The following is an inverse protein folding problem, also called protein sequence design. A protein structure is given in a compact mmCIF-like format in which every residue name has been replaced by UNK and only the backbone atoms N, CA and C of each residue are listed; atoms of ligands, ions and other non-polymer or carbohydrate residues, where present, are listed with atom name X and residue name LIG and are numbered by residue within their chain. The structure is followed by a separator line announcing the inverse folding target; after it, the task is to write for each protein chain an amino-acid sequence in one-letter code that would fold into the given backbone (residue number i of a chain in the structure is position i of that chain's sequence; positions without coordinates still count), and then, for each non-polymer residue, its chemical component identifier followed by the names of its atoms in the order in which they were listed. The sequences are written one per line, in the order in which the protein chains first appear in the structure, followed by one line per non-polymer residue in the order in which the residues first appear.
data_IF_243025578226
#
_entry.id   IF_243025578226
#
_cell.length_a   1.000
_cell.length_b   1.000
_cell.length_c   1.000
_cell.angle_alpha   90.00
_cell.angle_beta   90.00
_cell.angle_gamma   90.00
#
_symmetry.space_group_name_H-M   'P 1'
#
loop_
_entity.id
_entity.type
_entity.pdbx_description
1 polymer ?
#
# COMPACT_ATOMS: atom_id res chain seq x y z
N UNK A 1 -10.16 -18.54 -19.42
CA UNK A 1 -11.04 -18.87 -18.53
C UNK A 1 -10.25 -19.34 -17.00
N UNK A 2 -9.11 -20.01 -17.28
CA UNK A 2 -8.24 -20.72 -16.44
C UNK A 2 -7.54 -19.24 -15.57
N UNK A 3 -7.23 -18.38 -16.62
CA UNK A 3 -6.51 -16.93 -15.05
C UNK A 3 -7.43 -16.62 -14.46
N UNK A 4 -8.81 -16.26 -14.70
CA UNK A 4 -9.33 -15.54 -13.89
C UNK A 4 -9.90 -16.26 -12.33
N UNK A 5 -10.01 -17.69 -12.74
CA UNK A 5 -10.09 -18.38 -11.65
C UNK A 5 -8.87 -18.51 -10.82
N UNK A 6 -7.66 -18.04 -11.02
CA UNK A 6 -6.37 -17.92 -10.31
C UNK A 6 -6.98 -17.18 -9.40
N UNK A 7 -6.80 -15.30 -10.13
CA UNK A 7 -7.31 -14.34 -9.69
C UNK A 7 -8.31 -13.89 -8.32
N UNK A 8 -9.85 -14.46 -8.89
CA UNK A 8 -10.32 -14.66 -8.01
C UNK A 8 -10.01 -15.57 -6.39
N UNK A 9 -8.86 -17.05 -6.37
CA UNK A 9 -8.75 -17.62 -5.35
C UNK A 9 -7.63 -17.05 -4.89
N UNK A 10 -6.49 -15.63 -5.59
CA UNK A 10 -5.79 -14.89 -4.61
C UNK A 10 -6.60 -13.85 -4.17
N UNK A 11 -7.15 -13.68 -4.74
CA UNK A 11 -8.13 -12.39 -3.91
C UNK A 11 -8.88 -13.20 -2.55
N UNK A 12 -9.53 -14.41 -3.14
CA UNK A 12 -10.21 -14.75 -1.59
C UNK A 12 -9.26 -15.19 -0.90
N UNK A 13 -8.04 -15.64 -0.92
CA UNK A 13 -6.63 -15.97 -0.02
C UNK A 13 -5.92 -14.93 0.72
N UNK A 14 -6.04 -13.80 -0.34
CA UNK A 14 -5.50 -12.76 0.55
C UNK A 14 -6.64 -11.72 1.62
N UNK A 15 -8.00 -11.99 1.07
CA UNK A 15 -8.73 -11.59 2.04
C UNK A 15 -8.74 -12.45 3.53
N UNK A 16 -8.65 -13.41 3.31
CA UNK A 16 -8.33 -14.72 4.64
C UNK A 16 -6.88 -14.74 5.21
N UNK A 17 -6.41 -13.64 4.76
CA UNK A 17 -5.15 -13.57 5.22
C UNK A 17 -4.06 -14.78 5.17
N UNK A 18 -4.29 -15.82 4.02
CA UNK A 18 -3.37 -16.90 3.28
C UNK A 18 -1.62 -16.14 3.03
N UNK A 19 -1.13 -17.12 4.00
CA UNK A 19 0.48 -16.70 3.88
C UNK A 19 1.11 -16.81 2.15
N UNK A 20 0.73 -18.52 1.83
CA UNK A 20 1.07 -18.95 0.73
C UNK A 20 0.42 -17.88 -0.69
N UNK A 21 -0.88 -17.43 -0.63
CA UNK A 21 -0.81 -16.71 -1.39
C UNK A 21 -0.44 -15.09 -1.47
N UNK A 22 -0.24 -14.69 -0.27
CA UNK A 22 0.75 -13.53 0.31
C UNK A 22 1.75 -13.41 -0.59
N UNK A 23 2.41 -14.58 -0.14
CA UNK A 23 3.96 -14.92 -0.72
C UNK A 23 3.81 -15.17 -2.63
N UNK A 24 3.03 -15.72 -3.01
CA UNK A 24 2.65 -15.68 -4.42
C UNK A 24 2.66 -14.49 -5.27
N UNK A 25 1.65 -13.59 -4.57
CA UNK A 25 1.12 -12.39 -5.30
C UNK A 25 2.89 -11.61 -5.01
N UNK A 26 3.56 -11.73 -4.00
CA UNK A 26 4.46 -10.77 -3.69
C UNK A 26 5.81 -11.60 -4.97
N UNK A 27 5.94 -12.76 -4.79
CA UNK A 27 6.95 -13.35 -5.67
C UNK A 27 6.43 -13.05 -7.50
N UNK A 28 5.36 -12.90 -7.89
CA UNK A 28 4.78 -12.81 -9.25
C UNK A 28 4.72 -11.36 -9.38
N UNK A 29 4.54 -10.49 -8.18
CA UNK A 29 4.59 -8.77 -9.18
C UNK A 29 5.44 -7.64 -8.37
N UNK A 30 6.38 -8.13 -7.45
CA UNK A 30 7.41 -7.43 -6.70
C UNK A 30 8.19 -6.71 -8.14
N UNK A 31 8.91 -7.40 -8.98
CA UNK A 31 9.86 -7.13 -9.80
C UNK A 31 9.00 -5.75 -10.83
N UNK A 32 8.13 -6.01 -10.48
CA UNK A 32 7.14 -5.17 -11.46
C UNK A 32 7.28 -3.67 -11.05
N UNK A 33 6.63 -3.66 -9.63
CA UNK A 33 6.62 -2.57 -8.90
C UNK A 33 8.31 -2.01 -8.38
N UNK A 34 8.89 -2.85 -8.74
CA UNK A 34 10.55 -2.26 -8.40
C UNK A 34 11.23 -1.83 -9.58
N UNK A 35 10.68 -1.84 -10.51
CA UNK A 35 11.49 -1.43 -11.55
C UNK A 35 10.30 0.05 -12.13
N UNK A 36 9.06 0.10 -11.74
CA UNK A 36 8.13 1.17 -11.63
C UNK A 36 8.85 2.30 -10.86
N UNK A 37 9.54 1.98 -9.95
CA UNK A 37 9.72 2.45 -8.47
C UNK A 37 11.60 2.82 -8.75
N UNK A 38 12.19 2.03 -9.14
CA UNK A 38 13.81 2.64 -9.53
C UNK A 38 13.98 3.40 -10.62
N UNK A 39 12.87 2.91 -11.68
CA UNK A 39 13.19 3.87 -13.11
C UNK A 39 12.52 5.26 -12.80
N UNK A 40 11.71 5.55 -11.80
CA UNK A 40 11.29 6.76 -11.70
C UNK A 40 11.77 7.41 -10.33
N UNK A 41 12.98 7.91 -10.14
CA UNK A 41 13.76 8.48 -8.80
C UNK A 41 13.36 7.88 -7.63
N UNK A 42 13.22 6.66 -7.69
CA UNK A 42 13.15 5.96 -6.49
C UNK A 42 14.06 4.91 -6.03
N UNK A 43 14.02 4.34 -5.01
CA UNK A 43 15.51 3.21 -4.21
C UNK A 43 14.70 1.93 -4.34
N UNK A 44 15.35 0.99 -3.50
CA UNK A 44 14.54 -0.35 -3.38
C UNK A 44 14.04 -0.30 -2.09
N UNK A 45 13.98 0.30 -1.00
CA UNK A 45 13.36 0.85 -0.16
C UNK A 45 12.06 1.34 -0.07
N UNK A 46 12.39 2.46 -1.37
CA UNK A 46 10.83 3.17 -1.74
C UNK A 46 9.97 1.66 -2.43
N UNK A 47 10.39 1.36 -2.81
CA UNK A 47 10.03 -0.30 -3.92
C UNK A 47 9.28 -1.08 -3.24
N UNK A 48 10.23 -1.22 -2.07
CA UNK A 48 9.69 -2.34 -0.87
C UNK A 48 8.18 -1.26 -0.15
N UNK A 49 8.02 -0.25 0.24
CA UNK A 49 7.34 0.02 0.84
C UNK A 49 6.26 0.55 -0.34
N UNK A 50 6.14 1.10 -1.44
CA UNK A 50 5.36 0.98 -2.13
C UNK A 50 4.06 0.11 -2.47
N UNK A 51 4.84 -1.29 -2.40
CA UNK A 51 4.71 -2.75 -2.60
C UNK A 51 3.55 -2.84 -1.42
N UNK A 52 4.14 -2.92 -0.26
CA UNK A 52 3.64 -3.40 0.77
C UNK A 52 1.88 -2.44 0.89
N UNK A 53 2.38 -1.02 0.61
CA UNK A 53 0.89 -0.28 0.53
C UNK A 53 0.33 -0.77 -0.41
N UNK A 54 0.39 -1.11 -1.49
CA UNK A 54 -0.37 -1.56 -2.53
C UNK A 54 -0.78 -2.66 -2.38
N UNK A 55 -0.05 -3.87 -1.41
CA UNK A 55 -0.75 -4.95 -0.76
C UNK A 55 -2.12 -4.49 0.11
N UNK A 56 -1.28 -3.39 0.74
CA UNK A 56 -2.94 -3.35 1.95
C UNK A 56 -4.01 -2.89 1.51
N UNK A 57 -3.88 -1.95 0.25
CA UNK A 57 -4.98 -1.60 -0.41
C UNK A 57 -5.71 -2.70 -1.07
N UNK A 58 -4.40 -3.66 -1.55
CA UNK A 58 -5.23 -4.85 -2.03
C UNK A 58 -6.24 -5.98 -1.12
N UNK A 59 -5.49 -6.02 -0.22
CA UNK A 59 -6.04 -6.46 1.14
C UNK A 59 -7.48 -6.25 1.83
N UNK A 60 -7.66 -4.87 2.18
CA UNK A 60 -8.78 -3.99 2.42
C UNK A 60 -10.05 -4.00 1.19
N UNK A 61 -9.76 -3.71 0.12
CA UNK A 61 -10.72 -4.32 -1.11
C UNK A 61 -10.85 -5.33 -0.70
N UNK A 62 -9.60 -6.93 -1.25
CA UNK A 62 -10.73 -8.06 -0.97
C UNK A 62 -11.65 -8.52 0.12
N UNK A 63 -11.46 -7.77 1.15
CA UNK A 63 -11.94 -8.13 2.58
C UNK A 63 -13.40 -7.34 2.69
N UNK A 64 -13.77 -6.29 1.29
CA UNK A 64 -15.04 -5.18 1.60
C UNK A 64 -16.04 -5.93 1.15
N UNK A 65 -15.94 -7.00 0.23
CA UNK A 65 -16.74 -8.25 -0.05
C UNK A 65 -17.29 -7.45 -1.10
N UNK A 66 -17.02 -6.41 -1.81
CA UNK A 66 -17.73 -5.58 -2.88
C UNK A 66 -16.62 -5.22 -4.26
N UNK A 67 -15.72 -5.94 -3.81
CA UNK A 67 -14.62 -6.29 -4.96
C UNK A 67 -14.41 -6.99 -5.86
N UNK A 68 -15.09 -6.44 -7.07
CA UNK A 68 -14.92 -7.11 -8.30
C UNK A 68 -13.83 -6.49 -9.20
N UNK A 69 -13.01 -7.28 -9.45
CA UNK A 69 -11.72 -6.96 -10.26
C UNK A 69 -11.83 -7.22 -11.75
N UNK A 70 -12.06 -5.95 -12.29
CA UNK A 70 -12.77 -5.58 -14.12
C UNK A 70 -11.07 -5.78 -14.61
N UNK A 71 -10.29 -6.23 -14.45
CA UNK A 71 -9.09 -6.31 -14.91
C UNK A 71 -8.15 -7.34 -14.09
N UNK A 72 -7.08 -7.68 -15.32
CA UNK A 72 -5.90 -8.30 -14.33
C UNK A 72 -5.53 -8.06 -13.59
N UNK A 73 -5.03 -8.71 -12.15
CA UNK A 73 -4.12 -8.49 -10.94
C UNK A 73 -3.44 -7.82 -11.25
N UNK A 74 -2.23 -8.01 -12.06
CA UNK A 74 -1.14 -7.18 -12.52
C UNK A 74 -1.22 -5.78 -12.67
N UNK A 75 -2.54 -5.55 -13.50
CA UNK A 75 -2.85 -4.36 -13.94
C UNK A 75 -3.25 -3.38 -12.83
N UNK A 76 -3.99 -4.14 -11.75
CA UNK A 76 -4.71 -3.45 -11.17
C UNK A 76 -3.57 -2.49 -10.13
N UNK A 77 -2.45 -4.37 -9.52
CA UNK A 77 -1.49 -3.87 -8.71
C UNK A 77 -0.37 -2.35 -8.79
N UNK A 78 -0.09 -3.18 -10.42
CA UNK A 78 0.80 -1.75 -11.18
C UNK A 78 -0.36 -0.05 -11.00
N UNK A 79 -1.68 -0.30 -11.48
CA UNK A 79 -2.13 0.95 -11.42
C UNK A 79 -1.90 1.92 -10.23
N UNK A 80 -2.68 1.31 -9.04
CA UNK A 80 -2.26 1.43 -7.39
C UNK A 80 -0.73 1.62 -7.00
N UNK A 81 0.23 1.00 -7.38
CA UNK A 81 1.63 0.87 -7.40
C UNK A 81 2.31 2.70 -7.82
N UNK A 82 1.62 3.09 -9.04
CA UNK A 82 1.95 3.90 -9.91
C UNK A 82 1.46 5.36 -9.15
N UNK A 83 -0.28 5.02 -8.87
CA UNK A 83 -0.70 5.89 -7.98
C UNK A 83 0.28 6.82 -6.83
N UNK A 84 0.58 5.73 -5.84
CA UNK A 84 1.23 6.05 -4.59
C UNK A 84 2.50 6.35 -4.85
N UNK A 85 3.14 5.76 -5.83
CA UNK A 85 4.47 6.23 -5.91
C UNK A 85 4.53 7.62 -6.92
N UNK A 86 3.71 8.40 -7.85
CA UNK A 86 3.82 9.59 -8.12
C UNK A 86 3.32 10.42 -7.05
N UNK A 87 2.27 10.48 -5.92
CA UNK A 87 1.97 11.12 -4.79
C UNK A 87 2.85 11.27 -3.95
N UNK A 88 3.61 10.09 -3.85
CA UNK A 88 5.11 10.28 -2.97
C UNK A 88 6.42 10.73 -3.30
N UNK A 89 6.48 11.12 -4.34
CA UNK A 89 7.08 12.10 -5.31
C UNK A 89 6.61 13.67 -5.26
N UNK A 90 5.27 13.81 -5.33
CA UNK A 90 4.68 15.07 -5.89
C UNK A 90 5.19 15.80 -4.22
N UNK A 91 4.94 14.71 -2.82
CA UNK A 91 5.05 15.60 -1.46
C UNK A 91 6.98 15.16 -1.28
N UNK A 92 7.67 14.22 -2.01
CA UNK A 92 9.11 14.87 -1.27
C UNK A 92 9.63 16.26 -2.48
N UNK A 93 8.55 16.71 -2.97
CA UNK A 93 9.35 17.35 -3.82
C UNK A 93 10.50 17.01 -5.17
N UNK A 94 10.16 15.67 -5.27
CA UNK A 94 11.07 14.91 -6.37
C UNK A 94 11.21 15.49 -7.59
N UNK A 95 11.85 15.33 -8.52
CA UNK A 95 11.33 15.60 -9.99
C UNK A 95 10.97 14.35 -10.35
N UNK A 96 9.38 14.65 -10.87
CA UNK A 96 8.37 13.78 -11.55
C UNK A 96 8.78 13.75 -12.96
N UNK A 97 9.91 12.94 -13.43
CA UNK A 97 9.87 12.78 -14.80
C UNK A 97 8.31 12.44 -15.59
N UNK A 98 8.21 12.68 -16.77
CA UNK A 98 6.75 12.15 -17.29
C UNK A 98 7.10 10.81 -17.61
N UNK A 99 6.41 9.97 -16.49
CA UNK A 99 6.80 8.81 -16.18
C UNK A 99 5.18 7.77 -17.43
N UNK A 100 6.28 7.56 -18.12
CA UNK A 100 5.61 7.05 -19.51
C UNK A 100 5.25 5.75 -19.32
N UNK A 101 4.11 5.41 -20.04
CA UNK A 101 2.69 3.99 -19.45
C UNK A 101 3.73 2.84 -20.01
N UNK A 102 4.78 2.43 -19.58
CA UNK A 102 4.96 0.75 -20.19
C UNK A 102 3.70 -0.22 -20.24
N UNK A 103 2.85 0.11 -18.83
CA UNK A 103 1.82 -0.41 -18.93
C UNK A 103 0.58 -0.06 -18.62
N UNK A 104 -0.28 -1.05 -19.34
CA UNK A 104 -1.91 -0.33 -18.85
C UNK A 104 -2.41 0.26 -17.28
N UNK A 105 -3.25 1.17 -17.16
CA UNK A 105 -3.47 1.61 -16.37
C UNK A 105 -4.86 2.08 -15.97
N UNK A 106 -5.64 1.48 -14.93
CA UNK A 106 -6.66 1.90 -15.03
C UNK A 106 -7.13 2.80 -13.79
N UNK A 107 -8.59 3.45 -13.93
CA UNK A 107 -8.64 4.23 -12.66
C UNK A 107 -8.80 3.46 -11.39
N UNK A 108 -7.96 4.06 -10.07
CA UNK A 108 -8.40 3.03 -9.08
C UNK A 108 -8.82 3.71 -7.90
N UNK A 109 -9.79 3.44 -7.54
CA UNK A 109 -11.30 4.03 -6.89
C UNK A 109 -11.11 4.49 -5.78
N UNK A 110 -12.05 5.89 -5.09
CA UNK A 110 -12.17 6.90 -4.17
C UNK A 110 -11.78 6.36 -2.80
N UNK A 111 -11.18 4.35 -2.33
CA UNK A 111 -10.78 4.45 -1.33
C UNK A 111 -9.87 4.65 -1.35
N UNK A 112 -8.87 4.64 -2.03
CA UNK A 112 -7.58 5.13 -2.27
C UNK A 112 -7.79 6.15 -1.35
N UNK A 113 -8.27 7.16 -1.56
CA UNK A 113 -8.29 8.59 -0.83
C UNK A 113 -9.02 8.55 0.80
N UNK A 114 -9.16 7.29 0.50
CA UNK A 114 -9.86 6.68 2.44
C UNK A 114 -8.34 6.17 2.72
N UNK A 115 -7.73 5.52 2.24
CA UNK A 115 -6.53 4.80 2.76
C UNK A 115 -5.27 6.08 3.12
N UNK A 116 -5.58 7.09 1.80
CA UNK A 116 -4.83 8.48 1.79
C UNK A 116 -5.16 9.13 3.17
N UNK A 117 -6.36 9.17 3.41
CA UNK A 117 -6.39 10.07 4.29
C UNK A 117 -6.35 9.46 6.06
N UNK A 118 -6.14 8.25 6.26
CA UNK A 118 -6.07 7.37 7.27
C UNK A 118 -4.18 7.38 7.43
N UNK A 119 -3.51 7.25 6.38
CA UNK A 119 -2.08 7.22 6.39
C UNK A 119 -1.63 9.35 6.73
N UNK A 120 -2.78 10.11 6.44
CA UNK A 120 -2.52 11.42 6.48
C UNK A 120 -2.34 11.47 8.04
N UNK A 121 -3.52 10.96 8.80
CA UNK A 121 -3.95 10.85 10.24
C UNK A 121 -2.98 10.17 10.99
N UNK A 122 -2.38 9.53 10.37
CA UNK A 122 -1.28 8.59 11.46
C UNK A 122 -0.05 9.37 11.24
N UNK A 123 0.27 9.79 10.09
CA UNK A 123 1.99 10.90 10.27
C UNK A 123 1.51 12.24 10.97
N UNK A 124 0.14 12.64 11.19
CA UNK A 124 -0.01 13.78 11.82
C UNK A 124 0.17 13.56 14.06
N UNK A 125 -0.55 12.35 13.73
CA UNK A 125 -0.66 11.73 15.21
C UNK A 125 0.82 11.34 16.00
N UNK A 126 1.93 11.04 14.61
CA UNK A 126 3.17 10.49 14.80
C UNK A 126 4.16 11.87 15.24
N UNK A 127 3.92 12.82 14.43
CA UNK A 127 4.25 13.97 14.87
C UNK A 127 3.69 14.57 15.54
N UNK A 128 2.44 15.23 16.75
CA UNK A 128 2.29 15.39 17.45
C UNK A 128 2.98 14.27 18.51
N UNK A 129 3.26 13.18 18.39
CA UNK A 129 3.61 11.91 19.72
C UNK A 129 5.13 12.84 19.50
N UNK A 130 5.66 13.00 18.82
CA UNK A 130 7.13 13.45 18.64
C UNK A 130 6.97 14.84 19.53
N UNK A 131 6.65 15.26 18.97
CA UNK A 131 6.36 16.92 20.14
C UNK A 131 6.21 16.93 21.68
N UNK A 132 5.49 15.85 21.89
CA UNK A 132 5.21 15.61 23.42
C UNK A 132 7.09 15.17 24.19
N UNK A 133 6.81 16.02 25.18
CA UNK A 133 8.35 15.81 26.11
C UNK A 133 7.71 14.88 26.91
N UNK A 134 9.17 14.25 27.54
CA UNK A 134 9.01 12.99 28.43
C UNK A 134 8.85 13.37 29.83
N UNK A 135 7.24 12.91 30.54
CA UNK A 135 7.38 11.33 30.44
C UNK A 135 6.03 10.90 29.73
N UNK A 136 5.62 11.97 29.41
CA UNK A 136 3.88 12.10 28.68
C UNK A 136 4.16 11.49 27.32
N UNK A 137 5.01 11.59 26.74
CA UNK A 137 5.03 11.00 25.70
C UNK A 137 4.84 8.86 25.98
N UNK A 138 6.44 8.94 26.62
CA UNK A 138 6.35 7.12 27.01
C UNK A 138 5.05 6.54 28.03
N UNK A 139 4.47 7.55 28.64
CA UNK A 139 3.05 7.44 29.49
C UNK A 139 1.72 6.74 28.37
N UNK A 140 1.71 7.67 27.35
CA UNK A 140 0.84 7.09 26.12
C UNK A 140 1.08 6.41 25.38
N UNK A 141 2.15 5.96 24.88
CA UNK A 141 2.83 4.80 23.99
C UNK A 141 2.56 3.85 25.03
N UNK A 142 2.75 3.51 26.16
CA UNK A 142 2.87 2.43 27.13
C UNK A 142 1.34 1.94 27.12
N UNK A 143 0.55 3.07 26.90
CA UNK A 143 -1.17 2.52 27.38
C UNK A 143 -1.91 2.26 26.41
N UNK A 144 -1.58 3.40 25.29
CA UNK A 144 -2.30 3.34 24.40
C UNK A 144 -1.91 1.97 23.28
N UNK A 145 -0.96 2.40 23.06
CA UNK A 145 0.06 1.34 22.04
C UNK A 145 0.51 -0.41 22.50
N UNK A 146 1.47 -0.37 23.67
CA UNK A 146 1.38 -1.30 24.06
C UNK A 146 0.42 -2.11 25.25
N UNK A 147 -0.67 -1.52 25.10
CA UNK A 147 -1.88 -1.94 26.62
C UNK A 147 -1.27 -2.09 27.92
N UNK A 148 -0.08 -1.31 28.05
CA UNK A 148 0.24 -1.51 29.48
C UNK A 148 -0.81 -0.57 30.33
N UNK A 149 -1.18 -1.49 31.56
CA UNK A 149 -2.06 -0.80 32.38
C UNK A 149 -1.75 0.47 33.18
N UNK A 150 -2.09 1.50 33.56
CA UNK A 150 -1.50 2.90 34.08
C UNK A 150 -1.64 2.42 35.79
N UNK A 151 -0.58 2.10 36.00
CA UNK A 151 -0.08 1.94 37.82
C UNK A 151 0.89 2.69 38.17
#
# INVERSE_FOLDING_TARGET
MKLALNEKAQLEGLARNDKEIIESIYAAHYNMVQSLVVNNSGSYDDARDIFQETMIVLYEKARSGSFELNCQLKTYIYSVSRRLWLKKLNQSQRYVPDIGNVFETVPVDDQLEQHDQQNNDFGMMEKAMAGLGEPCKTLLEAFYLQKRTMT
#
